data_IF_881047433313
#
_entry.id   IF_881047433313
#
_cell.length_a   1.000
_cell.length_b   1.000
_cell.length_c   1.000
_cell.angle_alpha   90.00
_cell.angle_beta   90.00
_cell.angle_gamma   90.00
#
_symmetry.space_group_name_H-M   'P 1'
#
loop_
_entity.id
_entity.type
_entity.pdbx_description
1 polymer ?
#
# COMPACT_ATOMS: atom_id res chain seq x y z
N UNK A 1 30.94 5.74 16.11
CA UNK A 1 30.03 5.57 14.58
C UNK A 1 29.21 6.70 15.24
N UNK A 2 29.49 7.76 14.45
CA UNK A 2 28.87 9.18 14.57
C UNK A 2 26.97 9.02 14.76
N UNK A 3 26.60 9.55 15.52
CA UNK A 3 25.36 9.45 15.82
C UNK A 3 24.24 10.24 15.01
N UNK A 4 24.57 11.10 13.96
CA UNK A 4 24.14 11.38 12.92
C UNK A 4 23.60 10.62 11.62
N UNK A 5 25.40 9.37 11.58
CA UNK A 5 25.39 8.31 10.94
C UNK A 5 24.96 7.57 10.94
N UNK A 6 24.47 6.64 12.18
CA UNK A 6 23.54 5.93 12.70
C UNK A 6 22.17 6.43 12.43
N UNK A 7 21.67 7.50 12.75
CA UNK A 7 20.49 7.86 12.59
C UNK A 7 20.02 7.93 10.89
N UNK A 8 20.77 8.24 10.37
CA UNK A 8 20.67 8.13 8.72
C UNK A 8 20.26 6.81 8.13
N UNK A 9 21.19 5.39 8.63
CA UNK A 9 21.06 4.47 8.23
C UNK A 9 19.73 3.69 8.59
N UNK A 10 19.39 4.33 10.08
CA UNK A 10 18.45 3.77 10.56
C UNK A 10 17.45 4.24 9.61
N UNK A 11 17.28 5.17 9.27
CA UNK A 11 16.01 6.55 8.67
C UNK A 11 15.90 5.63 6.80
N UNK A 12 17.09 5.19 6.67
CA UNK A 12 17.26 4.21 4.80
C UNK A 12 16.34 3.06 5.28
N UNK A 13 16.11 2.64 6.46
CA UNK A 13 15.67 1.45 6.65
C UNK A 13 14.25 1.19 6.76
N UNK A 14 13.82 2.02 7.49
CA UNK A 14 12.40 3.25 7.62
C UNK A 14 11.65 3.19 5.77
N UNK A 15 12.69 4.06 5.52
CA UNK A 15 12.50 4.68 3.92
C UNK A 15 12.30 3.71 2.87
N UNK A 16 13.23 2.49 2.56
CA UNK A 16 13.18 1.31 2.02
C UNK A 16 11.56 0.89 2.31
N UNK A 17 11.21 0.49 3.64
CA UNK A 17 10.32 -0.38 4.02
C UNK A 17 9.00 0.73 3.89
N UNK A 18 9.28 1.84 3.94
CA UNK A 18 7.40 2.91 3.56
C UNK A 18 7.65 3.02 2.11
N UNK A 19 8.69 2.82 0.96
CA UNK A 19 8.39 2.63 0.24
C UNK A 19 7.74 1.30 -0.16
N UNK A 20 8.21 0.20 -0.38
CA UNK A 20 7.26 -1.07 -0.57
C UNK A 20 5.66 -0.79 0.25
N UNK A 21 5.38 -0.45 1.03
CA UNK A 21 4.32 -0.36 1.40
C UNK A 21 3.20 0.88 1.08
N UNK A 22 3.37 2.27 0.53
CA UNK A 22 3.15 2.57 -0.17
C UNK A 22 2.73 2.16 -1.69
N UNK A 23 3.90 1.50 -2.17
CA UNK A 23 3.74 0.67 -3.79
C UNK A 23 2.63 -0.60 -3.78
N UNK A 24 2.38 -1.11 -2.53
CA UNK A 24 1.65 -2.23 -2.11
C UNK A 24 -0.09 -1.56 -2.06
N UNK A 25 -0.01 -0.65 -0.94
CA UNK A 25 -0.95 0.11 -0.63
C UNK A 25 -1.85 0.86 -2.22
N UNK A 26 -1.26 1.54 -3.03
CA UNK A 26 -1.34 1.94 -3.95
C UNK A 26 -2.20 0.96 -4.88
N UNK A 27 -1.68 0.19 -5.08
CA UNK A 27 -2.41 -0.93 -6.09
C UNK A 27 -3.52 -1.77 -5.21
N UNK A 28 -3.45 -1.74 -4.16
CA UNK A 28 -4.45 -2.32 -3.27
C UNK A 28 -5.53 -1.20 -3.47
N UNK A 29 -5.29 -0.11 -3.67
CA UNK A 29 -6.43 0.96 -3.35
C UNK A 29 -6.50 1.33 -4.96
N UNK A 30 -5.88 0.82 -5.74
CA UNK A 30 -6.33 0.99 -7.12
C UNK A 30 -7.70 -0.22 -7.46
N UNK A 31 -6.98 -1.18 -6.88
CA UNK A 31 -7.85 -2.66 -6.50
C UNK A 31 -9.42 -2.52 -6.63
N UNK A 32 -9.60 -1.64 -5.50
CA UNK A 32 -10.74 -1.51 -4.44
C UNK A 32 -11.64 0.15 -5.05
N UNK A 33 -10.72 0.63 -5.23
CA UNK A 33 -11.25 2.45 -5.17
C UNK A 33 -11.48 2.81 -6.50
N UNK A 34 -9.91 2.50 -7.59
CA UNK A 34 -9.69 2.94 -8.46
C UNK A 34 -10.46 2.62 -9.95
N UNK A 35 -11.48 1.74 -9.62
CA UNK A 35 -12.12 0.53 -10.50
C UNK A 35 -13.55 1.14 -10.73
N UNK A 36 -14.28 0.87 -11.69
CA UNK A 36 -15.54 1.14 -12.34
C UNK A 36 -16.04 0.16 -12.08
N UNK A 37 -17.78 -0.12 -11.95
CA UNK A 37 -18.57 -1.23 -11.38
C UNK A 37 -17.96 -2.21 -12.21
N UNK A 38 -17.59 -2.18 -12.97
CA UNK A 38 -17.09 -3.49 -13.86
C UNK A 38 -16.04 -4.23 -13.28
N UNK A 39 -15.26 -3.18 -13.63
CA UNK A 39 -13.69 -3.74 -13.23
C UNK A 39 -13.97 -4.08 -11.89
N UNK A 40 -14.60 -3.77 -10.61
CA UNK A 40 -15.38 -4.49 -9.42
C UNK A 40 -15.57 -5.78 -9.72
N UNK A 41 -16.44 -5.80 -10.32
CA UNK A 41 -17.32 -7.04 -10.52
C UNK A 41 -15.77 -8.01 -11.47
N UNK A 42 -15.05 -7.56 -12.09
CA UNK A 42 -13.39 -8.81 -12.40
C UNK A 42 -12.93 -8.68 -11.36
N UNK A 43 -12.38 -8.12 -10.63
CA UNK A 43 -11.50 -8.57 -9.34
C UNK A 43 -12.19 -9.37 -8.71
N UNK A 44 -13.62 -9.29 -8.06
CA UNK A 44 -13.97 -10.06 -7.18
C UNK A 44 -14.72 -11.56 -8.13
N UNK A 45 -14.68 -11.58 -9.52
CA UNK A 45 -15.00 -13.30 -10.15
C UNK A 45 -13.64 -14.00 -10.68
N UNK A 46 -12.83 -13.52 -10.31
CA UNK A 46 -11.84 -13.52 -10.39
C UNK A 46 -10.39 -14.58 -9.49
N UNK A 47 -10.31 -15.31 -9.24
CA UNK A 47 -9.34 -15.91 -7.89
C UNK A 47 -8.28 -15.53 -8.34
N UNK A 48 -7.60 -15.33 -9.15
CA UNK A 48 -6.13 -14.65 -9.23
C UNK A 48 -6.24 -13.38 -8.19
N UNK A 49 -6.77 -12.02 -9.02
CA UNK A 49 -7.12 -10.90 -8.96
C UNK A 49 -7.83 -10.69 -6.76
N UNK A 50 -8.53 -11.93 -7.04
CA UNK A 50 -8.76 -11.70 -5.48
C UNK A 50 -7.26 -12.33 -4.50
N UNK A 51 -6.40 -12.90 -5.41
CA UNK A 51 -5.46 -13.65 -4.55
C UNK A 51 -4.64 -12.63 -4.40
N UNK A 52 -4.19 -11.83 -5.45
CA UNK A 52 -3.23 -10.48 -5.34
C UNK A 52 -3.89 -9.66 -4.52
N UNK A 53 -4.76 -8.94 -4.36
CA UNK A 53 -5.48 -8.00 -3.54
C UNK A 53 -5.22 -8.71 -1.85
N UNK A 54 -5.67 -9.88 -1.88
CA UNK A 54 -4.78 -10.70 -0.07
C UNK A 54 -3.65 -10.70 0.50
N UNK A 55 -3.38 -11.19 -0.76
CA UNK A 55 -1.15 -10.74 -0.91
C UNK A 55 -1.32 -9.43 -0.45
N UNK A 56 -1.58 -8.58 -1.38
CA UNK A 56 -1.09 -7.24 -1.08
C UNK A 56 -1.46 -6.50 0.30
N UNK A 57 -3.08 -6.53 0.54
CA UNK A 57 -3.29 -6.63 2.21
C UNK A 57 -2.34 -7.25 2.97
N UNK A 58 -1.87 -8.77 3.05
CA UNK A 58 -1.08 -9.37 3.94
C UNK A 58 0.43 -8.68 4.04
N UNK A 59 1.00 -8.11 2.56
CA UNK A 59 2.44 -7.27 2.92
C UNK A 59 2.36 -5.86 3.59
N UNK A 60 1.40 -4.87 3.08
CA UNK A 60 1.22 -4.03 3.77
C UNK A 60 1.01 -3.98 5.77
N UNK A 61 0.18 -5.23 6.31
CA UNK A 61 -0.04 -5.45 7.07
C UNK A 61 1.26 -5.67 8.25
N UNK A 62 1.82 -6.56 7.39
CA UNK A 62 3.47 -6.89 8.14
C UNK A 62 4.53 -5.95 7.90
N UNK A 63 4.68 -5.43 7.22
CA UNK A 63 5.73 -4.26 6.92
C UNK A 63 4.83 -3.20 7.47
N UNK A 64 3.78 -2.16 8.05
CA UNK A 64 3.28 -1.62 8.66
C UNK A 64 3.56 -2.11 9.84
N UNK A 65 3.33 -3.30 10.49
CA UNK A 65 3.88 -3.56 11.71
C UNK A 65 5.01 -3.82 11.66
N UNK A 66 5.84 -3.77 11.23
CA UNK A 66 7.58 -3.92 11.45
C UNK A 66 8.37 -2.30 11.80
N UNK A 67 6.95 -1.11 11.17
CA UNK A 67 7.39 0.09 11.18
C UNK A 67 7.13 0.57 12.44
N UNK A 68 5.94 -0.13 13.04
CA UNK A 68 4.63 0.75 14.20
C UNK A 68 4.68 -0.13 15.47
N UNK A 69 5.54 -1.63 15.47
CA UNK A 69 5.50 -2.29 16.07
C UNK A 69 5.88 -1.54 17.54
N UNK A 70 6.04 -2.41 19.23
CA UNK A 70 6.19 -2.02 20.43
C UNK A 70 7.23 -2.66 20.88
N UNK A 71 7.86 -4.02 19.49
CA UNK A 71 9.47 -4.31 19.53
C UNK A 71 10.40 -3.98 20.09
N UNK A 72 11.35 -4.34 20.82
CA UNK A 72 12.76 -3.34 20.89
C UNK A 72 13.57 -3.98 20.39
N UNK A 73 13.35 -5.04 19.71
CA UNK A 73 14.55 -5.71 18.95
C UNK A 73 14.65 -5.43 17.27
N UNK A 74 13.18 -4.79 16.75
CA UNK A 74 13.07 -4.44 15.67
C UNK A 74 13.77 -3.25 15.14
N UNK A 75 14.27 -3.60 14.18
CA UNK A 75 15.42 -2.25 13.53
C UNK A 75 14.89 -1.08 12.42
N UNK A 76 13.22 -1.30 12.13
CA UNK A 76 12.31 -0.67 11.09
C UNK A 76 11.38 0.37 11.99
N UNK A 77 11.90 0.29 13.08
CA UNK A 77 10.60 1.10 14.47
C UNK A 77 11.06 2.47 14.59
N UNK A 78 10.09 3.09 13.77
CA UNK A 78 10.42 4.83 13.96
C UNK A 78 10.42 5.01 15.13
N UNK A 79 9.47 4.49 15.79
CA UNK A 79 9.43 5.28 17.81
C UNK A 79 10.80 5.00 18.08
N UNK A 80 11.76 4.02 17.81
CA UNK A 80 13.01 4.03 18.06
C UNK A 80 14.10 4.93 17.54
N UNK A 81 14.29 5.31 15.93
CA UNK A 81 14.89 6.08 15.58
C UNK A 81 14.12 7.39 16.42
N UNK A 82 12.60 8.33 16.75
CA UNK A 82 12.91 9.46 17.08
C UNK A 82 13.01 9.59 18.69
N UNK A 83 13.04 8.31 19.62
CA UNK A 83 13.51 8.10 20.84
C UNK A 83 15.41 8.46 21.01
N UNK A 84 15.69 7.71 19.82
CA UNK A 84 17.19 7.73 19.57
C UNK A 84 17.56 9.74 19.45
N UNK A 85 16.90 10.27 18.53
CA UNK A 85 16.87 11.64 17.91
C UNK A 85 16.60 12.26 19.10
N UNK A 86 15.75 11.92 19.98
CA UNK A 86 15.76 13.06 21.74
C UNK A 86 16.61 12.45 22.68
N UNK A 87 17.23 11.34 22.56
CA UNK A 87 18.33 11.04 23.70
C UNK A 87 20.05 12.18 23.40
N UNK A 88 19.93 11.80 22.18
CA UNK A 88 21.04 12.25 21.42
C UNK A 88 20.95 13.46 20.36
N UNK A 89 20.24 14.58 21.08
CA UNK A 89 19.83 15.55 20.23
C UNK A 89 21.17 16.82 20.07
N UNK A 90 21.86 16.72 21.08
CA UNK A 90 22.65 18.18 21.21
C UNK A 90 24.02 17.25 20.61
N UNK A 91 24.22 15.90 20.38
CA UNK A 91 25.20 15.13 19.58
C UNK A 91 25.28 15.43 18.03
N UNK A 92 24.41 15.45 17.63
CA UNK A 92 23.33 15.25 15.79
C UNK A 92 23.81 16.66 15.27
N UNK A 93 24.88 16.72 13.99
CA UNK A 93 24.88 18.03 13.67
C UNK A 93 23.17 17.82 12.96
N UNK A 94 22.32 18.81 12.85
CA UNK A 94 21.09 18.87 12.22
C UNK A 94 21.19 19.71 11.10
N UNK A 95 21.03 19.03 9.58
CA UNK A 95 21.18 20.31 8.57
C UNK A 95 20.09 21.05 8.41
N UNK A 96 18.97 20.45 8.69
CA UNK A 96 17.99 21.72 9.02
C UNK A 96 17.32 21.59 10.38
N UNK A 97 17.10 22.91 10.88
CA UNK A 97 16.56 23.02 12.46
C UNK A 97 15.24 22.36 13.10
N UNK A 98 15.43 21.22 13.86
CA UNK A 98 14.31 20.69 14.32
C UNK A 98 14.47 20.67 16.20
N UNK A 99 13.34 20.80 16.60
CA UNK A 99 13.44 20.70 17.80
C UNK A 99 13.32 19.67 18.67
N UNK A 100 13.42 19.55 20.09
CA UNK A 100 12.94 18.22 20.90
C UNK A 100 11.07 18.23 21.16
N UNK A 101 11.14 19.62 21.25
CA UNK A 101 9.78 19.58 20.79
C UNK A 101 9.19 18.67 19.61
N UNK A 102 9.08 19.18 18.61
CA UNK A 102 8.46 18.42 17.38
C UNK A 102 8.73 17.17 17.34
N UNK A 103 10.26 16.20 17.50
CA UNK A 103 10.37 15.25 17.93
C UNK A 103 9.46 14.62 18.93
N UNK A 104 9.04 15.31 19.77
CA UNK A 104 8.20 14.65 21.08
C UNK A 104 6.41 15.04 20.46
N UNK A 105 6.30 15.64 19.63
CA UNK A 105 5.10 15.89 18.93
C UNK A 105 5.31 14.55 17.89
N UNK A 106 6.05 14.25 17.35
CA UNK A 106 6.38 12.85 16.38
C UNK A 106 5.52 11.52 16.98
N UNK A 107 6.80 11.81 18.07
CA UNK A 107 6.44 10.23 19.00
C UNK A 107 4.88 10.12 19.39
N UNK A 108 4.41 11.62 20.02
CA UNK A 108 2.60 11.46 20.82
C UNK A 108 2.37 10.90 19.40
N UNK A 109 2.05 11.90 17.95
CA UNK A 109 1.13 10.75 17.09
C UNK A 109 1.45 9.74 16.44
N UNK A 110 2.70 9.02 16.70
CA UNK A 110 3.05 7.44 16.42
C UNK A 110 2.40 6.98 17.44
N UNK A 111 1.98 7.41 18.89
CA UNK A 111 1.61 6.97 19.68
C UNK A 111 0.15 6.39 19.45
N UNK A 112 -0.77 7.32 19.49
CA UNK A 112 -2.46 7.52 18.81
C UNK A 112 -2.45 6.43 18.16
N UNK A 113 -1.51 6.35 17.15
CA UNK A 113 -2.04 5.01 16.67
C UNK A 113 -2.04 3.75 17.11
N UNK A 114 -1.69 3.32 18.19
CA UNK A 114 -1.49 2.45 18.66
C UNK A 114 -2.29 1.62 19.01
N UNK A 115 -3.48 1.77 18.89
CA UNK A 115 -4.51 0.76 18.73
C UNK A 115 -5.22 0.19 17.33
N UNK A 116 -4.75 1.13 16.44
CA UNK A 116 -4.58 0.61 14.84
C UNK A 116 -3.75 -0.17 14.71
N UNK A 117 -2.67 -0.53 15.29
CA UNK A 117 -1.01 -0.88 15.31
C UNK A 117 -1.60 -2.49 16.15
N UNK A 118 -1.69 -2.07 17.29
CA UNK A 118 -2.89 -3.86 18.08
C UNK A 118 -3.55 -4.38 16.92
N UNK A 119 -4.40 -3.91 16.32
CA UNK A 119 -4.80 -4.35 15.50
C UNK A 119 -4.48 -4.85 14.20
N UNK A 120 -3.83 -4.36 13.65
CA UNK A 120 -2.44 -5.11 12.48
C UNK A 120 -2.13 -6.03 12.71
N UNK A 121 -1.90 -6.25 14.33
CA UNK A 121 -0.82 -7.27 14.71
C UNK A 121 -1.61 -8.51 15.37
N UNK A 122 -3.20 -8.26 15.28
CA UNK A 122 -3.84 -9.16 15.30
C UNK A 122 -4.15 -10.11 14.46
N UNK A 123 -4.26 -9.09 13.49
CA UNK A 123 -4.48 -9.45 11.72
C UNK A 123 -3.44 -10.56 11.19
N UNK A 124 -2.21 -9.70 11.62
CA UNK A 124 -1.15 -10.87 11.30
C UNK A 124 -0.82 -11.89 12.20
N UNK A 125 -0.95 -12.40 13.61
CA UNK A 125 -0.84 -13.22 14.22
C UNK A 125 -2.14 -14.13 14.48
N UNK A 126 -2.99 -13.66 13.38
CA UNK A 126 -4.55 -14.39 13.58
C UNK A 126 -4.51 -15.13 12.23
N UNK A 127 -3.97 -14.66 11.24
CA UNK A 127 -5.11 -14.21 9.65
C UNK A 127 -3.75 -14.55 8.69
N UNK A 128 -2.38 -14.30 9.44
CA UNK A 128 -1.32 -13.79 8.07
C UNK A 128 -0.05 -15.02 8.64
N UNK A 129 0.09 -15.19 9.72
CA UNK A 129 0.83 -15.94 10.26
C UNK A 129 0.54 -17.65 10.67
N UNK A 130 -0.69 -18.02 10.17
CA UNK A 130 -1.34 -19.21 9.97
C UNK A 130 -2.07 -19.41 8.79
N UNK A 131 -1.70 -19.09 7.87
CA UNK A 131 -1.94 -19.53 6.34
C UNK A 131 -2.86 -20.26 5.69
N UNK A 132 -3.57 -20.99 6.74
CA UNK A 132 -4.80 -22.61 6.31
C UNK A 132 -6.10 -21.73 6.23
N UNK A 133 -6.01 -21.39 5.02
CA UNK A 133 -7.39 -21.49 4.04
C UNK A 133 -8.40 -20.74 4.88
N UNK A 134 -7.98 -19.08 5.26
CA UNK A 134 -8.77 -18.14 5.99
C UNK A 134 -9.16 -17.18 5.17
N UNK A 135 -10.67 -16.92 4.68
CA UNK A 135 -11.21 -16.09 3.99
C UNK A 135 -10.60 -15.18 5.07
N UNK A 136 -9.72 -13.90 5.26
CA UNK A 136 -9.10 -12.79 5.27
C UNK A 136 -10.38 -12.17 5.50
N UNK A 137 -10.64 -11.71 6.37
CA UNK A 137 -12.22 -11.13 6.53
C UNK A 137 -11.34 -9.51 7.39
N UNK A 138 -11.58 -8.82 6.42
CA UNK A 138 -11.09 -7.46 6.36
C UNK A 138 -11.36 -6.47 7.82
N UNK A 139 -11.51 -6.64 8.53
CA UNK A 139 -11.87 -6.21 9.38
C UNK A 139 -10.52 -4.71 9.69
N UNK A 140 -10.00 -4.22 8.89
CA UNK A 140 -8.81 -2.90 8.94
C UNK A 140 -9.57 -2.42 7.64
N UNK A 141 -10.49 -1.08 7.20
CA UNK A 141 -10.60 -0.58 6.11
C UNK A 141 -9.62 0.10 5.92
N UNK A 142 -9.90 0.32 4.21
CA UNK A 142 -8.37 0.61 3.44
C UNK A 142 -8.63 2.05 4.04
N UNK A 143 -9.41 2.95 4.34
CA UNK A 143 -9.13 3.96 5.02
C UNK A 143 -8.45 4.03 6.14
N UNK A 144 -7.93 3.19 7.33
CA UNK A 144 -7.62 2.86 8.10
C UNK A 144 -5.85 2.44 7.80
N UNK A 145 -5.81 1.93 6.54
CA UNK A 145 -4.59 1.61 6.23
C UNK A 145 -3.63 2.91 5.87
N UNK A 146 -4.16 3.48 4.55
CA UNK A 146 -3.70 5.43 4.31
C UNK A 146 -3.88 6.09 5.43
N UNK A 147 -4.17 5.98 6.24
CA UNK A 147 -4.21 7.04 7.52
C UNK A 147 -2.88 6.73 8.49
N UNK A 148 -2.28 5.18 8.17
CA UNK A 148 -1.47 4.65 8.42
C UNK A 148 0.33 4.91 8.21
N UNK A 149 -0.10 4.27 6.79
CA UNK A 149 0.89 4.67 5.90
C UNK A 149 1.33 6.50 5.81
N UNK A 150 -0.03 7.09 5.56
CA UNK A 150 0.48 9.05 5.80
C UNK A 150 1.01 9.01 6.97
N UNK A 151 0.74 8.57 8.60
CA UNK A 151 1.21 9.31 9.28
C UNK A 151 3.00 8.23 9.65
N UNK A 152 3.71 7.15 8.82
CA UNK A 152 4.36 6.93 8.72
C UNK A 152 5.30 7.65 8.16
N UNK A 153 4.79 8.63 6.60
CA UNK A 153 5.17 8.77 5.31
C UNK A 153 5.68 10.15 6.07
N UNK A 154 4.78 10.96 6.91
CA UNK A 154 4.84 12.67 7.15
C UNK A 154 5.82 12.45 8.45
N UNK A 155 5.78 11.03 9.38
CA UNK A 155 7.08 11.50 10.13
C UNK A 155 8.74 11.14 9.69
N UNK A 156 8.43 9.88 8.48
CA UNK A 156 9.51 9.56 7.93
C UNK A 156 10.26 11.26 7.06
N UNK A 157 9.38 11.94 6.81
CA UNK A 157 9.33 12.99 5.45
C UNK A 157 10.15 14.47 6.73
N UNK A 158 9.66 14.70 8.20
CA UNK A 158 10.01 15.34 9.00
C UNK A 158 11.54 15.14 8.86
N UNK A 159 11.91 13.42 9.39
CA UNK A 159 12.74 13.44 9.72
C UNK A 159 14.41 13.54 8.62
N UNK A 160 13.91 12.84 8.13
CA UNK A 160 14.80 13.20 6.79
C UNK A 160 15.24 14.50 6.16
N UNK A 161 13.99 15.44 6.20
CA UNK A 161 14.21 16.74 6.04
C UNK A 161 15.23 17.19 6.81
N UNK A 162 14.91 17.06 8.56
CA UNK A 162 16.00 17.45 9.34
C UNK A 162 17.36 16.87 9.02
N UNK A 163 17.47 15.92 8.68
CA UNK A 163 18.78 15.25 8.44
C UNK A 163 19.83 15.02 6.95
N UNK A 164 18.73 16.18 6.28
CA UNK A 164 19.41 16.48 4.91
C UNK A 164 19.49 14.72 3.88
N UNK A 165 18.19 13.66 4.00
CA UNK A 165 18.69 12.65 4.04
C UNK A 165 17.99 12.89 2.70
N UNK A 166 18.90 12.61 1.63
CA UNK A 166 18.25 12.96 0.13
C UNK A 166 17.63 11.70 -0.28
N UNK A 167 16.64 11.46 0.24
CA UNK A 167 15.74 10.19 -0.45
C UNK A 167 14.58 10.98 -1.02
N UNK A 168 14.84 11.92 -1.85
CA UNK A 168 13.32 12.65 -2.18
C UNK A 168 12.09 11.99 -2.39
N UNK A 169 11.24 12.46 -1.80
CA UNK A 169 10.12 12.13 -1.86
C UNK A 169 9.35 11.12 -3.41
N UNK A 170 9.27 9.76 -2.13
CA UNK A 170 8.98 8.96 -3.20
C UNK A 170 7.07 9.06 -3.64
N UNK A 171 7.08 9.63 -4.66
CA UNK A 171 5.69 9.31 -5.48
C UNK A 171 6.15 8.08 -6.43
N UNK A 172 5.94 7.06 -6.59
CA UNK A 172 5.27 6.06 -7.16
C UNK A 172 4.09 6.27 -7.80
N UNK A 173 4.36 6.75 -9.50
CA UNK A 173 3.52 6.89 -10.76
C UNK A 173 3.01 5.94 -10.87
N UNK A 174 1.69 5.60 -10.36
CA UNK A 174 0.80 4.25 -11.02
C UNK A 174 0.71 4.29 -11.91
N UNK A 175 0.83 5.28 -12.97
CA UNK A 175 -0.36 5.03 -14.44
C UNK A 175 0.39 4.53 -15.40
N UNK A 176 1.57 3.75 -15.01
CA UNK A 176 2.29 2.88 -16.56
C UNK A 176 2.34 2.25 -16.66
N UNK A 177 1.88 0.57 -15.67
CA UNK A 177 2.09 -0.74 -15.39
C UNK A 177 1.17 -1.75 -14.79
N UNK A 178 0.31 -0.84 -13.88
CA UNK A 178 -0.89 -1.67 -13.26
C UNK A 178 -2.43 -1.69 -14.35
N UNK A 179 -2.71 -0.50 -14.92
CA UNK A 179 -3.77 -0.30 -15.46
C UNK A 179 -3.83 -1.41 -16.55
N UNK A 180 -2.94 -1.32 -17.61
CA UNK A 180 -3.05 -2.55 -18.56
C UNK A 180 -3.23 -3.68 -18.07
N UNK A 181 -3.34 -4.19 -17.19
CA UNK A 181 -3.16 -5.63 -16.45
C UNK A 181 -4.66 -5.77 -16.13
N UNK A 182 -5.55 -4.89 -15.32
CA UNK A 182 -6.78 -4.62 -14.95
C UNK A 182 -7.38 -4.59 -16.36
N UNK A 183 -7.10 -3.59 -16.99
CA UNK A 183 -8.17 -3.39 -18.76
C UNK A 183 -7.92 -4.76 -19.31
N UNK A 184 -6.46 -5.33 -19.23
CA UNK A 184 -6.55 -6.75 -20.12
C UNK A 184 -7.75 -7.91 -19.34
N UNK A 185 -7.55 -7.97 -18.21
CA UNK A 185 -8.30 -8.96 -17.44
C UNK A 185 -10.06 -8.21 -17.58
N UNK A 186 -10.28 -7.09 -17.52
CA UNK A 186 -12.10 -6.90 -17.86
C UNK A 186 -12.12 -7.54 -18.82
N UNK A 187 -11.28 -6.93 -20.17
CA UNK A 187 -11.83 -7.39 -21.65
C UNK A 187 -12.27 -9.33 -21.86
N UNK A 188 -10.95 -9.82 -20.90
CA UNK A 188 -11.15 -10.92 -20.57
C UNK A 188 -12.60 -11.96 -19.73
N UNK A 189 -13.00 -11.16 -19.31
CA UNK A 189 -14.51 -11.55 -18.41
C UNK A 189 -15.32 -10.74 -19.83
N UNK A 190 -15.26 -9.96 -20.19
CA UNK A 190 -16.42 -9.28 -20.86
C UNK A 190 -16.37 -10.36 -22.13
N UNK A 191 -15.47 -10.97 -22.80
CA UNK A 191 -15.31 -11.98 -23.92
C UNK A 191 -15.90 -13.27 -23.29
N UNK A 192 -15.82 -13.85 -21.96
CA UNK A 192 -16.63 -14.79 -21.80
C UNK A 192 -17.51 -14.29 -21.38
N UNK A 193 -18.28 -13.56 -21.46
CA UNK A 193 -19.84 -13.50 -20.37
C UNK A 193 -20.35 -13.07 -21.75
N UNK A 194 -19.83 -12.81 -22.90
CA UNK A 194 -20.28 -12.65 -24.39
C UNK A 194 -20.56 -14.09 -25.20
N UNK A 195 -19.61 -15.16 -24.96
CA UNK A 195 -19.41 -16.17 -24.88
C UNK A 195 -21.08 -16.93 -24.49
N UNK A 196 -20.84 -16.89 -23.22
CA UNK A 196 -21.85 -17.51 -22.41
C UNK A 196 -23.26 -16.91 -22.99
N UNK A 197 -23.45 -16.18 -23.06
CA UNK A 197 -24.77 -15.24 -23.47
C UNK A 197 -25.24 -16.25 -24.98
N UNK A 198 -23.97 -15.96 -25.88
CA UNK A 198 -24.53 -16.24 -27.41
C UNK A 198 -24.76 -17.90 -26.94
N UNK A 199 -24.00 -18.94 -25.87
CA UNK A 199 -24.22 -19.91 -26.31
C UNK A 199 -25.60 -20.11 -25.75
N UNK A 200 -26.37 -19.53 -24.67
CA UNK A 200 -27.42 -19.12 -24.10
C UNK A 200 -28.40 -18.79 -25.01
N UNK A 201 -28.12 -17.91 -26.08
CA UNK A 201 -28.80 -17.43 -26.97
C UNK A 201 -29.08 -18.74 -28.13
N UNK A 202 -28.18 -19.46 -28.16
CA UNK A 202 -28.15 -20.49 -29.49
C UNK A 202 -27.92 -19.44 -30.60
N UNK A 203 -27.07 -18.56 -30.24
CA UNK A 203 -26.40 -17.49 -31.37
C UNK A 203 -24.74 -18.15 -32.13
N UNK A 204 -24.83 -19.09 -32.95
CA UNK A 204 -23.53 -19.36 -33.26
C UNK A 204 -22.64 -18.61 -33.55
N UNK A 205 -22.94 -17.37 -34.08
CA UNK A 205 -21.84 -16.05 -34.22
C UNK A 205 -22.08 -15.05 -33.66
N UNK A 206 -21.14 -14.70 -32.84
CA UNK A 206 -20.60 -13.29 -32.03
C UNK A 206 -20.54 -11.83 -33.12
N UNK A 207 -20.77 -11.18 -33.13
CA UNK A 207 -20.65 -10.21 -33.38
C UNK A 207 -19.43 -9.09 -33.66
N UNK A 208 -18.98 -9.10 -34.68
CA UNK A 208 -17.70 -8.83 -34.72
C UNK A 208 -18.04 -7.08 -34.24
N UNK A 209 -19.42 -6.42 -34.36
CA UNK A 209 -19.47 -5.11 -33.73
C UNK A 209 -18.98 -5.06 -32.27
N UNK A 210 -19.81 -6.16 -31.65
CA UNK A 210 -19.69 -6.40 -29.98
C UNK A 210 -18.27 -7.36 -29.21
N UNK A 211 -17.92 -7.83 -30.24
CA UNK A 211 -16.45 -8.26 -30.16
C UNK A 211 -15.45 -6.69 -30.28
N UNK A 212 -15.60 -5.84 -30.93
CA UNK A 212 -14.31 -4.89 -31.05
C UNK A 212 -14.45 -3.55 -30.12
N UNK A 213 -15.89 -3.69 -29.62
CA UNK A 213 -16.60 -2.57 -28.24
C UNK A 213 -15.44 -3.40 -26.96
N UNK A 214 -15.31 -4.71 -27.30
CA UNK A 214 -14.22 -5.10 -25.82
C UNK A 214 -13.05 -5.28 -26.41
N UNK A 215 -12.42 -5.20 -26.84
CA UNK A 215 -11.27 -5.43 -27.87
C UNK A 215 -10.19 -4.47 -28.13
N UNK A 216 -11.18 -3.15 -28.17
CA UNK A 216 -10.48 -2.01 -28.32
C UNK A 216 -9.74 -0.94 -27.43
N UNK A 217 -9.10 -0.39 -27.00
CA UNK A 217 -8.61 0.25 -25.64
C UNK A 217 -9.51 1.85 -25.53
N UNK A 218 -9.65 1.91 -24.21
CA UNK A 218 -10.72 2.44 -23.84
C UNK A 218 -10.44 4.46 -24.59
N UNK A 219 -9.55 4.47 -25.12
CA UNK A 219 -9.00 6.04 -25.15
C UNK A 219 -9.78 5.96 -26.81
N UNK A 220 -10.48 4.80 -27.81
CA UNK A 220 -10.44 4.76 -28.88
C UNK A 220 -11.89 4.70 -29.11
N UNK A 221 -12.66 4.34 -27.80
CA UNK A 221 -14.08 4.46 -27.95
C UNK A 221 -14.81 5.95 -28.37
N UNK A 222 -15.05 6.15 -29.06
CA UNK A 222 -16.21 7.58 -30.18
C UNK A 222 -17.52 6.68 -30.18
N UNK A 223 -17.95 7.04 -29.90
CA UNK A 223 -19.44 6.66 -30.09
C UNK A 223 -19.90 7.05 -31.55
N UNK A 224 -19.83 5.88 -31.93
CA UNK A 224 -20.46 5.91 -33.47
C UNK A 224 -21.67 5.10 -34.01
#
# INVERSE_FOLDING_TARGET
MNEQTESRKHLEKVGALLANVSYYYYNLEYLIRGTSEQEKMVVNSYPILKNVRLTLWSLIVLDLHKILSKSSNDKFRIVKLVNYLIEYHGKIKWDHAIGVSELNILKANLAIAQPKVEKIKEIRDTQIAHYDDINLNYRLELQELADLVALCQKSYNTISYALNNSTTSWQYSDSENFNPLVENLSKYSDLKHLFYKNLSERNENIELFELGKIIRPAANRVDG
#
